data_IF_306231450320
#
_entry.id   IF_306231450320
#
_cell.length_a   1.000
_cell.length_b   1.000
_cell.length_c   1.000
_cell.angle_alpha   90.00
_cell.angle_beta   90.00
_cell.angle_gamma   90.00
#
_symmetry.space_group_name_H-M   'P 1'
#
loop_
_entity.id
_entity.type
_entity.pdbx_description
1 polymer ?
#
# COMPACT_ATOMS: atom_id res chain seq x y z
N UNK A 1 -2.94 -18.39 -7.98
CA UNK A 1 -1.80 -19.32 -8.51
C UNK A 1 -1.12 -17.82 -9.42
N UNK A 2 -0.07 -17.18 -8.89
CA UNK A 2 1.10 -16.42 -9.47
C UNK A 2 1.77 -17.09 -10.75
N UNK A 3 0.85 -16.74 -11.86
CA UNK A 3 2.47 -17.14 -12.76
C UNK A 3 3.96 -16.68 -12.69
N UNK A 4 4.58 -17.19 -12.65
CA UNK A 4 6.10 -17.11 -12.02
C UNK A 4 7.28 -15.99 -13.06
N UNK A 5 6.53 -15.29 -13.24
CA UNK A 5 6.49 -14.02 -13.92
C UNK A 5 6.60 -12.58 -13.06
N UNK A 6 7.66 -11.61 -13.69
CA UNK A 6 7.68 -10.35 -12.56
C UNK A 6 5.85 -9.94 -13.10
N UNK A 7 5.76 -9.41 -11.98
CA UNK A 7 4.56 -8.17 -11.97
C UNK A 7 4.92 -6.89 -11.99
N UNK A 8 4.26 -5.87 -12.79
CA UNK A 8 3.93 -4.79 -12.42
C UNK A 8 3.16 -3.78 -11.95
N UNK A 9 3.43 -3.63 -10.72
CA UNK A 9 2.93 -2.41 -9.92
C UNK A 9 2.86 -1.34 -10.34
N UNK A 10 2.11 -0.32 -11.29
CA UNK A 10 2.28 1.52 -11.59
C UNK A 10 2.32 2.32 -10.58
N UNK A 11 2.94 2.64 -9.67
CA UNK A 11 2.59 3.97 -9.12
C UNK A 11 2.13 5.28 -9.42
N UNK A 12 0.37 5.83 -9.44
CA UNK A 12 -0.10 6.73 -9.43
C UNK A 12 0.13 8.08 -9.01
N UNK A 13 1.24 8.20 -8.26
CA UNK A 13 1.52 9.44 -7.70
C UNK A 13 2.25 10.61 -8.36
N UNK A 14 2.03 10.06 -10.00
CA UNK A 14 2.87 11.50 -10.82
C UNK A 14 1.67 11.32 -12.17
N UNK A 15 0.97 10.89 -11.93
CA UNK A 15 -0.55 10.48 -13.05
C UNK A 15 -1.19 11.74 -12.86
N UNK A 16 -2.10 12.14 -13.88
CA UNK A 16 -2.68 13.26 -13.81
C UNK A 16 -4.22 13.08 -13.08
N UNK A 17 -4.42 13.65 -11.95
CA UNK A 17 -5.78 13.71 -10.74
C UNK A 17 -6.28 14.42 -11.86
N UNK A 18 -6.39 15.10 -12.81
CA UNK A 18 -8.06 15.90 -13.10
C UNK A 18 -8.45 14.99 -14.26
N UNK A 19 -7.61 13.77 -14.42
CA UNK A 19 -8.42 12.71 -15.10
C UNK A 19 -8.30 11.22 -14.86
N UNK A 20 -8.24 11.01 -13.44
CA UNK A 20 -8.19 9.69 -13.51
C UNK A 20 -8.86 8.02 -14.22
N UNK A 21 -9.91 8.64 -14.80
CA UNK A 21 -10.58 7.52 -15.93
C UNK A 21 -9.58 7.44 -16.52
N UNK A 22 -9.08 8.21 -17.54
CA UNK A 22 -7.97 8.27 -18.40
C UNK A 22 -6.50 7.49 -18.31
N UNK A 23 -5.85 7.72 -16.77
CA UNK A 23 -5.29 7.37 -16.10
C UNK A 23 -5.29 5.69 -16.57
N UNK A 24 -6.25 5.21 -15.14
CA UNK A 24 -6.84 3.83 -15.55
C UNK A 24 -6.86 3.17 -16.39
N UNK A 25 -7.85 4.03 -17.45
CA UNK A 25 -7.83 3.09 -18.97
C UNK A 25 -6.45 3.14 -19.72
N UNK A 26 -5.72 3.96 -19.80
CA UNK A 26 -4.27 3.91 -20.51
C UNK A 26 -2.82 3.08 -19.79
N UNK A 27 -3.31 2.56 -17.92
CA UNK A 27 -2.61 1.83 -17.53
C UNK A 27 -3.14 0.18 -17.67
N UNK A 28 -4.27 0.00 -18.01
CA UNK A 28 -5.25 -1.18 -18.16
C UNK A 28 -4.75 -2.08 -19.76
N UNK A 29 -4.71 -0.41 -20.52
CA UNK A 29 -4.27 -1.37 -22.16
C UNK A 29 -3.16 -1.55 -21.90
N UNK A 30 -1.77 -0.55 -21.49
CA UNK A 30 -0.35 -1.11 -21.03
C UNK A 30 -0.51 -2.64 -20.07
N UNK A 31 -1.12 -3.18 -19.85
CA UNK A 31 -1.78 -4.49 -19.14
C UNK A 31 -0.54 -5.02 -18.01
N UNK A 32 -0.52 -3.49 -17.32
CA UNK A 32 -0.25 -3.54 -15.79
C UNK A 32 -0.98 -4.50 -14.91
N UNK A 33 -0.15 -4.81 -13.81
CA UNK A 33 -0.85 -6.21 -13.36
C UNK A 33 -1.43 -5.61 -12.00
N UNK A 34 -0.96 -4.47 -11.33
CA UNK A 34 -1.39 -3.71 -9.94
C UNK A 34 -1.29 -1.78 -9.89
N UNK A 35 -2.35 -1.15 -9.82
CA UNK A 35 -1.99 0.00 -9.33
C UNK A 35 -1.18 0.40 -7.57
N UNK A 36 -0.43 1.20 -7.98
CA UNK A 36 0.89 1.07 -6.93
C UNK A 36 0.42 2.66 -5.98
N UNK A 37 -0.23 2.99 -4.86
CA UNK A 37 -1.11 3.83 -4.26
C UNK A 37 -0.35 4.60 -3.14
N UNK A 38 0.68 5.24 -3.30
CA UNK A 38 1.81 5.91 -2.54
C UNK A 38 0.71 7.03 -1.67
N UNK A 39 0.37 6.79 -0.48
CA UNK A 39 -0.25 7.51 0.87
C UNK A 39 1.22 7.65 1.70
N UNK A 40 1.29 9.40 2.26
CA UNK A 40 2.29 10.00 2.97
C UNK A 40 1.31 11.23 3.85
N UNK A 41 1.51 11.32 4.98
CA UNK A 41 1.33 12.17 6.03
C UNK A 41 1.44 13.58 6.13
N UNK A 42 3.26 13.80 5.72
CA UNK A 42 3.41 15.06 5.61
C UNK A 42 4.27 14.60 7.00
N UNK A 43 4.18 14.04 7.98
CA UNK A 43 5.45 13.33 8.66
C UNK A 43 6.19 12.32 8.75
N UNK A 44 5.56 11.71 8.31
CA UNK A 44 6.66 10.65 8.29
C UNK A 44 7.61 10.59 6.89
N UNK A 45 6.86 11.19 6.09
CA UNK A 45 7.62 11.83 5.20
C UNK A 45 7.51 13.22 4.76
N UNK A 46 8.62 14.38 4.08
CA UNK A 46 8.49 15.96 4.75
C UNK A 46 7.56 15.85 2.91
N UNK A 47 6.62 15.20 2.55
CA UNK A 47 5.19 15.56 1.55
C UNK A 47 3.93 14.93 1.58
N UNK A 48 2.91 14.94 1.01
CA UNK A 48 1.84 15.36 1.41
C UNK A 48 1.04 14.63 0.51
N UNK A 49 0.07 13.84 0.31
CA UNK A 49 0.04 13.11 -0.63
C UNK A 49 -1.79 12.67 -0.92
N UNK A 50 -2.47 12.10 -0.57
CA UNK A 50 -3.90 11.13 -0.60
C UNK A 50 -4.24 10.68 0.64
N UNK A 51 -5.66 10.58 1.01
CA UNK A 51 -6.12 9.44 1.46
C UNK A 51 -7.01 8.34 1.01
N UNK A 52 -7.47 7.50 1.93
CA UNK A 52 -8.70 6.77 1.56
C UNK A 52 -9.85 7.09 0.57
N UNK A 53 -10.32 8.16 0.57
CA UNK A 53 -11.21 8.97 -0.97
C UNK A 53 -10.62 8.66 -1.80
N UNK A 54 -9.04 8.64 -1.79
CA UNK A 54 -8.80 8.67 -3.72
C UNK A 54 -8.26 7.28 -4.05
N UNK A 55 -8.05 6.45 -2.73
CA UNK A 55 -7.80 4.74 -2.79
C UNK A 55 -9.56 4.14 -3.29
N UNK A 56 -10.69 4.73 -3.00
CA UNK A 56 -11.98 4.42 -3.53
C UNK A 56 -12.56 4.84 -4.43
N UNK A 57 -11.87 5.99 -4.81
CA UNK A 57 -11.90 6.62 -6.29
C UNK A 57 -11.23 5.87 -7.30
N UNK A 58 -10.11 5.26 -7.01
CA UNK A 58 -9.56 4.33 -8.15
C UNK A 58 -10.49 2.57 -8.07
N UNK A 59 -11.09 2.44 -6.65
CA UNK A 59 -11.56 1.36 -6.96
C UNK A 59 -12.59 0.95 -7.68
N UNK A 60 -13.70 2.77 -7.86
CA UNK A 60 -14.66 2.68 -8.55
C UNK A 60 -14.10 2.58 -9.90
N UNK A 61 -13.29 3.01 -10.62
CA UNK A 61 -12.45 3.06 -11.76
C UNK A 61 -11.86 1.52 -12.86
N UNK A 62 -11.30 0.74 -11.52
CA UNK A 62 -11.01 -0.34 -12.25
C UNK A 62 -11.47 -1.94 -10.95
N UNK A 63 -10.96 -3.34 -11.89
CA UNK A 63 -11.18 -4.33 -11.19
C UNK A 63 -9.55 -5.05 -10.62
N UNK A 64 -8.72 -4.02 -11.12
CA UNK A 64 -7.41 -3.94 -11.01
C UNK A 64 -6.71 -4.02 -9.45
N UNK A 65 -5.75 -5.18 -8.67
CA UNK A 65 -5.57 -5.03 -7.32
C UNK A 65 -4.36 -3.44 -7.09
N UNK A 66 -5.19 -2.95 -5.96
CA UNK A 66 -5.03 -1.66 -5.40
C UNK A 66 -3.99 -2.35 -4.27
N UNK A 67 -2.51 -2.09 -4.65
CA UNK A 67 -1.28 -2.02 -3.41
C UNK A 67 -1.26 -0.54 -2.92
N UNK A 68 -1.64 -0.57 -2.25
CA UNK A 68 -1.54 0.86 -0.74
C UNK A 68 -0.35 0.59 0.05
N UNK A 69 0.75 1.91 -0.36
CA UNK A 69 1.72 1.86 0.40
C UNK A 69 1.83 3.41 1.19
N UNK A 70 1.47 2.97 2.50
CA UNK A 70 1.42 3.93 3.55
C UNK A 70 2.71 4.34 4.41
N UNK A 71 3.10 5.35 3.78
CA UNK A 71 4.53 6.18 4.08
C UNK A 71 3.97 6.96 5.44
N UNK A 72 3.31 7.09 6.20
CA UNK A 72 2.26 7.23 7.26
C UNK A 72 2.52 7.10 8.43
N UNK A 73 3.13 7.97 9.83
CA UNK A 73 3.58 7.54 11.22
C UNK A 73 2.53 6.63 12.20
N UNK A 74 1.40 6.71 11.83
CA UNK A 74 0.54 5.96 12.52
C UNK A 74 -0.51 5.19 11.88
N UNK A 75 -0.13 4.02 11.18
CA UNK A 75 -1.05 3.48 10.09
C UNK A 75 -1.97 2.59 10.98
N UNK A 76 -2.28 2.26 12.25
CA UNK A 76 -3.04 1.53 12.61
C UNK A 76 -4.32 2.35 12.53
N UNK A 77 -4.12 4.08 13.15
CA UNK A 77 -5.15 4.79 12.92
C UNK A 77 -6.22 4.58 11.79
N UNK A 78 -5.67 4.47 10.80
CA UNK A 78 -6.32 4.55 9.33
C UNK A 78 -6.38 3.16 8.26
N UNK A 79 -5.94 2.12 9.18
CA UNK A 79 -6.06 0.94 8.33
C UNK A 79 -6.86 0.57 7.80
N UNK A 80 -8.30 0.31 8.86
CA UNK A 80 -9.71 0.11 8.61
C UNK A 80 -10.34 1.02 7.43
N UNK A 81 -10.16 2.21 7.07
CA UNK A 81 -10.69 3.31 6.33
C UNK A 81 -10.17 2.61 4.81
N UNK A 82 -8.91 1.97 5.06
CA UNK A 82 -8.19 1.93 3.78
C UNK A 82 -8.87 0.67 3.38
N UNK A 83 -8.89 0.16 4.21
CA UNK A 83 -9.64 -1.88 3.57
C UNK A 83 -10.80 -1.21 3.32
N UNK A 84 -11.82 -0.62 3.81
CA UNK A 84 -13.04 -0.01 3.36
C UNK A 84 -13.26 0.60 2.06
N UNK A 85 -12.39 1.08 2.05
CA UNK A 85 -12.24 1.83 0.25
C UNK A 85 -11.56 1.19 -0.58
N UNK A 86 -11.53 -0.43 -0.10
CA UNK A 86 -10.89 -1.28 -1.54
C UNK A 86 -9.78 -1.61 -1.88
N UNK A 87 -8.81 -1.28 -0.77
CA UNK A 87 -7.59 -1.52 -0.89
C UNK A 87 -7.33 -3.10 -0.91
N UNK A 88 -6.17 -3.53 -1.87
CA UNK A 88 -6.37 -5.28 -1.71
C UNK A 88 -4.71 -5.67 -1.09
N UNK A 89 -3.65 -4.84 -1.27
CA UNK A 89 -2.48 -5.25 -0.32
C UNK A 89 -2.06 -3.46 0.49
N UNK A 90 -1.89 -3.65 1.79
CA UNK A 90 -1.06 -3.12 2.95
C UNK A 90 0.15 -3.00 2.77
N UNK A 91 1.04 -2.24 2.60
CA UNK A 91 2.38 -2.32 2.72
C UNK A 91 2.53 -0.69 3.60
N UNK A 92 3.18 -0.84 5.13
CA UNK A 92 3.75 0.02 5.97
C UNK A 92 4.72 0.09 6.30
N UNK A 93 5.95 1.01 6.23
CA UNK A 93 7.08 1.33 6.94
C UNK A 93 7.10 0.87 8.25
N UNK A 94 8.27 -0.17 8.82
CA UNK A 94 8.63 -0.67 10.02
C UNK A 94 9.05 0.44 10.54
N UNK A 95 9.42 1.68 10.50
CA UNK A 95 9.83 2.46 10.71
C UNK A 95 8.75 3.39 11.37
N UNK A 96 7.27 2.76 10.64
CA UNK A 96 6.48 4.09 11.45
C UNK A 96 6.66 4.20 13.03
N UNK A 97 5.49 5.13 13.50
CA UNK A 97 6.00 6.09 14.86
C UNK A 97 5.14 4.63 15.89
N UNK A 98 4.53 3.90 16.24
CA UNK A 98 4.09 2.82 16.54
C UNK A 98 4.82 1.64 16.79
N UNK A 99 4.46 1.17 18.09
CA UNK A 99 5.54 -0.14 18.86
C UNK A 99 5.36 -1.38 18.06
N UNK A 100 6.19 -2.23 18.33
CA UNK A 100 5.97 -3.41 17.51
C UNK A 100 4.72 -4.42 17.87
N UNK A 101 4.35 -4.43 19.18
CA UNK A 101 2.90 -5.09 19.20
C UNK A 101 1.92 -4.34 18.47
N UNK A 102 1.87 -2.96 17.90
CA UNK A 102 0.85 -2.21 17.17
C UNK A 102 0.42 -2.42 16.03
N UNK A 103 1.91 -2.64 15.37
CA UNK A 103 2.44 -2.72 14.48
C UNK A 103 2.30 -4.46 13.97
N UNK A 104 2.14 -5.42 14.68
CA UNK A 104 1.90 -6.65 14.68
C UNK A 104 0.23 -6.94 14.67
N UNK A 105 -0.90 -5.92 15.00
CA UNK A 105 -1.54 -6.40 15.37
C UNK A 105 -2.23 -5.79 13.69
N UNK A 106 -1.96 -4.20 13.16
CA UNK A 106 -2.46 -4.25 12.29
C UNK A 106 -1.92 -4.89 10.82
N UNK A 107 -0.81 -5.58 10.49
CA UNK A 107 -0.65 -6.85 10.26
C UNK A 107 -1.88 -7.87 10.24
N UNK A 108 -2.15 -7.87 10.96
CA UNK A 108 -3.04 -9.03 11.48
C UNK A 108 -4.62 -8.37 11.30
N UNK A 109 -5.12 -7.03 11.74
CA UNK A 109 -6.23 -6.69 11.22
C UNK A 109 -6.18 -6.77 9.10
N UNK A 110 -5.22 -6.58 8.98
CA UNK A 110 -5.20 -6.86 7.95
C UNK A 110 -5.35 -8.03 6.85
N UNK A 111 -4.84 -8.82 7.32
CA UNK A 111 -5.23 -10.16 7.16
C UNK A 111 -6.19 -10.72 7.81
N UNK A 112 -7.20 -10.94 8.44
CA UNK A 112 -8.33 -11.20 8.74
C UNK A 112 -8.90 -10.32 7.61
N UNK A 113 -9.06 -9.43 7.54
CA UNK A 113 -9.83 -8.51 6.53
C UNK A 113 -9.91 -9.14 5.01
N UNK A 114 -8.95 -10.50 4.53
CA UNK A 114 -8.59 -10.70 3.80
C UNK A 114 -7.73 -10.10 2.46
N UNK A 115 -7.00 -9.34 2.80
CA UNK A 115 -6.01 -8.58 2.19
C UNK A 115 -4.75 -9.29 2.79
N UNK A 116 -3.52 -8.39 1.64
CA UNK A 116 -2.39 -8.75 2.03
C UNK A 116 -1.83 -7.80 2.88
N UNK A 117 -1.16 -8.30 3.74
CA UNK A 117 -0.03 -7.61 4.50
C UNK A 117 1.35 -7.29 4.31
N UNK A 118 1.84 -6.40 4.60
CA UNK A 118 3.31 -5.92 4.05
C UNK A 118 4.25 -4.75 5.08
N UNK A 119 5.40 -5.10 4.97
CA UNK A 119 6.22 -4.31 5.83
C UNK A 119 6.97 -3.41 4.47
N UNK A 120 7.55 -2.09 4.56
CA UNK A 120 8.58 -1.26 3.88
C UNK A 120 9.98 -1.33 4.74
N UNK A 121 10.86 -0.75 4.11
CA UNK A 121 11.82 -0.82 4.59
C UNK A 121 12.83 0.39 4.14
N UNK A 122 13.43 1.29 5.08
CA UNK A 122 13.95 2.81 4.37
C UNK A 122 15.03 2.22 3.93
N UNK A 123 15.71 2.98 2.85
CA UNK A 123 17.22 3.05 2.59
C UNK A 123 18.41 2.48 3.53
N UNK A 124 18.32 3.37 4.94
CA UNK A 124 18.69 3.52 6.01
C UNK A 124 19.00 2.02 6.87
N UNK A 125 17.77 1.20 6.73
CA UNK A 125 16.94 0.49 7.77
C UNK A 125 17.84 -0.98 7.16
N UNK A 126 18.06 -1.81 7.80
CA UNK A 126 18.32 -2.96 7.56
C UNK A 126 17.24 -3.97 7.18
N UNK A 127 16.99 -4.64 6.58
CA UNK A 127 15.73 -5.68 5.68
C UNK A 127 15.76 -6.59 7.21
N UNK A 128 16.95 -6.82 7.59
CA UNK A 128 16.87 -7.82 9.08
C UNK A 128 15.91 -7.40 10.41
N UNK A 129 15.53 -5.74 10.39
CA UNK A 129 14.23 -5.11 10.79
C UNK A 129 12.85 -5.58 10.52
N UNK A 130 12.60 -6.42 9.43
CA UNK A 130 11.42 -7.59 9.22
C UNK A 130 11.13 -8.53 9.66
N UNK A 131 12.49 -8.89 10.04
CA UNK A 131 12.70 -10.85 10.77
C UNK A 131 11.59 -11.06 11.91
N UNK A 132 11.60 -10.36 13.19
CA UNK A 132 9.99 -10.57 14.04
C UNK A 132 8.98 -10.74 13.90
N UNK A 133 8.38 -10.10 12.18
CA UNK A 133 7.32 -9.95 11.67
C UNK A 133 7.27 -10.82 10.56
N UNK A 134 7.97 -11.51 9.87
CA UNK A 134 7.82 -12.55 8.53
C UNK A 134 6.71 -13.23 8.81
N UNK A 135 6.07 -13.98 10.03
CA UNK A 135 5.09 -14.89 9.59
C UNK A 135 3.70 -14.38 9.47
N UNK A 136 3.74 -12.88 9.67
CA UNK A 136 2.31 -12.24 9.54
C UNK A 136 2.71 -11.74 7.70
N UNK A 137 3.85 -11.48 7.24
CA UNK A 137 3.78 -10.48 5.78
C UNK A 137 3.48 -11.63 4.74
N UNK A 138 2.76 -11.03 3.85
CA UNK A 138 2.65 -11.22 2.26
C UNK A 138 3.83 -10.74 1.47
N UNK A 139 4.29 -9.46 1.76
CA UNK A 139 5.19 -8.59 1.01
C UNK A 139 5.80 -7.71 1.81
N UNK A 140 7.32 -7.73 0.89
CA UNK A 140 8.25 -7.07 1.88
C UNK A 140 8.62 -5.79 0.58
N UNK A 141 8.97 -4.56 1.12
CA UNK A 141 9.55 -3.62 0.14
C UNK A 141 10.46 -3.33 0.74
N UNK A 142 11.58 -3.31 -0.42
CA UNK A 142 12.85 -2.52 0.08
C UNK A 142 13.23 -1.37 -1.38
#
# INVERSE_FOLDING_TARGET
>A
MTTGRAQVAASILTADFGNLYRVVRKLERAGVDRLHLDVMDGHFVPNLTFGHDVVAAFRRLTSMPLDVHLMISHPSRYIERFIEAGGDSFTFHVECDEPDEIKADTLRVIREAGRSPGLAVSPGTSVAAVEPFLPLLDIIMI
#
